data_IF_442990975667
#
_entry.id   IF_442990975667
#
_cell.length_a   1.000
_cell.length_b   1.000
_cell.length_c   1.000
_cell.angle_alpha   90.00
_cell.angle_beta   90.00
_cell.angle_gamma   90.00
#
_symmetry.space_group_name_H-M   'P 1'
#
loop_
_entity.id
_entity.type
_entity.pdbx_description
1 polymer ?
#
# COMPACT_ATOMS: atom_id res chain seq x y z
N UNK A 1 3.17 -47.51 33.10
CA UNK A 1 2.48 -46.02 32.60
C UNK A 1 4.16 -45.25 32.37
N UNK A 2 3.80 -44.59 31.02
CA UNK A 2 5.31 -43.75 30.57
C UNK A 2 3.98 -42.71 30.50
N UNK A 3 4.78 -41.21 31.51
CA UNK A 3 3.97 -39.71 31.29
C UNK A 3 4.57 -39.45 29.99
N UNK A 4 4.19 -38.60 29.55
CA UNK A 4 4.39 -37.81 27.75
C UNK A 4 4.74 -36.08 28.87
N UNK A 5 5.50 -35.75 28.91
CA UNK A 5 5.48 -33.93 29.43
C UNK A 5 5.12 -33.12 28.45
N UNK A 6 4.02 -32.47 28.63
CA UNK A 6 3.18 -31.27 27.84
C UNK A 6 4.55 -30.30 27.67
N UNK A 7 4.86 -29.83 26.71
CA UNK A 7 6.04 -28.66 26.09
C UNK A 7 5.54 -27.85 25.37
N UNK A 8 3.99 -28.17 25.39
CA UNK A 8 3.03 -26.99 24.14
C UNK A 8 2.63 -25.95 24.87
N UNK A 9 2.30 -25.69 26.09
CA UNK A 9 2.23 -24.88 26.76
C UNK A 9 2.76 -23.33 26.75
N UNK A 10 3.64 -23.40 26.56
CA UNK A 10 4.73 -22.06 26.91
C UNK A 10 5.13 -21.39 25.71
N UNK A 11 4.70 -22.01 24.54
CA UNK A 11 5.26 -21.14 23.44
C UNK A 11 4.16 -20.07 22.49
N UNK A 12 2.62 -20.61 22.88
CA UNK A 12 1.80 -20.10 22.25
C UNK A 12 1.11 -19.08 23.08
N UNK A 13 1.28 -19.62 24.37
CA UNK A 13 1.10 -18.01 25.54
C UNK A 13 1.99 -17.11 25.18
N UNK A 14 3.62 -17.10 24.53
CA UNK A 14 4.99 -16.05 24.84
C UNK A 14 4.22 -15.47 23.34
N UNK A 15 3.73 -16.11 22.66
CA UNK A 15 3.64 -15.22 21.18
C UNK A 15 2.01 -14.47 21.06
N UNK A 16 1.18 -15.19 21.90
CA UNK A 16 -0.12 -14.63 22.43
C UNK A 16 0.44 -13.07 23.40
N UNK A 17 1.07 -13.15 24.30
CA UNK A 17 1.40 -11.94 25.08
C UNK A 17 2.18 -10.88 24.36
N UNK A 18 3.07 -11.10 23.20
CA UNK A 18 3.92 -10.34 22.37
C UNK A 18 2.98 -9.53 21.22
N UNK A 19 1.85 -10.81 20.37
CA UNK A 19 1.19 -9.55 19.77
C UNK A 19 -0.45 -8.65 20.70
N UNK A 20 -1.21 -9.02 21.33
CA UNK A 20 -1.28 -8.21 22.68
C UNK A 20 -0.13 -6.81 23.15
N UNK A 21 1.00 -6.92 23.37
CA UNK A 21 1.45 -6.11 23.89
C UNK A 21 2.11 -5.36 22.59
N UNK A 22 2.32 -5.79 21.33
CA UNK A 22 1.98 -5.32 20.07
C UNK A 22 1.40 -4.32 20.05
N UNK A 23 0.03 -5.17 19.75
CA UNK A 23 -1.34 -4.13 19.06
C UNK A 23 -1.31 -3.08 20.03
N UNK A 24 -1.64 -3.58 21.67
CA UNK A 24 -1.63 -2.31 22.49
C UNK A 24 -0.92 -1.12 22.69
N UNK A 25 0.35 -1.36 22.30
CA UNK A 25 1.84 -0.83 22.27
C UNK A 25 1.33 0.39 21.07
N UNK A 26 0.82 -0.04 19.85
CA UNK A 26 0.57 0.56 19.07
C UNK A 26 -1.00 1.55 18.82
N UNK A 27 -1.74 0.83 19.50
CA UNK A 27 -2.77 1.29 19.77
C UNK A 27 -2.83 2.56 20.88
N UNK A 28 -1.70 2.40 22.16
CA UNK A 28 -1.73 3.22 23.21
C UNK A 28 -0.91 4.43 22.55
N UNK A 29 0.13 4.11 21.33
CA UNK A 29 0.71 5.40 20.87
C UNK A 29 -0.18 6.24 19.87
N UNK A 30 -0.87 5.84 19.34
CA UNK A 30 -1.81 6.37 17.99
C UNK A 30 -2.83 7.20 19.09
N UNK A 31 -3.18 6.79 20.04
CA UNK A 31 -4.64 7.22 21.33
C UNK A 31 -3.89 8.48 22.31
N UNK A 32 -1.83 8.63 22.49
CA UNK A 32 -1.40 9.34 23.54
C UNK A 32 -0.26 10.22 22.85
N UNK A 33 -0.31 10.51 21.88
CA UNK A 33 0.66 11.18 21.14
C UNK A 33 -0.10 12.71 21.61
N UNK A 34 0.85 13.55 22.67
CA UNK A 34 0.37 15.21 22.70
C UNK A 34 0.58 15.96 21.98
N UNK A 35 -0.87 16.15 21.78
CA UNK A 35 -0.78 17.88 21.31
C UNK A 35 -0.51 18.91 21.84
N UNK A 36 0.37 19.89 21.30
CA UNK A 36 1.33 20.85 22.22
C UNK A 36 2.56 21.55 21.14
N UNK A 37 2.00 22.41 20.72
CA UNK A 37 2.57 23.75 20.79
C UNK A 37 3.64 24.31 20.67
N UNK A 38 3.71 24.73 19.32
CA UNK A 38 4.54 26.32 18.99
C UNK A 38 5.99 26.86 19.53
N UNK A 39 7.02 27.81 19.04
CA UNK A 39 7.55 28.29 17.67
C UNK A 39 9.15 27.85 17.66
N UNK A 40 9.74 29.03 16.74
CA UNK A 40 10.35 28.83 15.54
C UNK A 40 12.22 28.72 15.82
N UNK A 41 13.00 28.86 14.65
CA UNK A 41 13.78 29.79 13.29
C UNK A 41 14.89 28.87 12.74
N UNK A 42 15.24 29.26 11.80
CA UNK A 42 15.89 29.71 10.32
C UNK A 42 16.58 28.08 9.76
N UNK A 43 16.93 28.20 8.54
CA UNK A 43 16.63 26.81 7.41
C UNK A 43 17.81 26.96 7.08
N UNK A 44 18.20 25.17 6.75
CA UNK A 44 19.32 24.53 5.96
C UNK A 44 18.23 23.96 5.15
N UNK A 45 18.93 23.48 4.11
CA UNK A 45 18.18 22.82 2.95
C UNK A 45 18.61 20.91 3.49
N UNK A 46 17.11 20.48 3.88
CA UNK A 46 16.76 19.17 3.80
C UNK A 46 15.45 18.83 2.83
N UNK A 47 15.55 17.48 2.73
CA UNK A 47 14.05 16.91 2.42
C UNK A 47 12.90 17.66 3.20
N UNK A 48 11.77 17.70 2.24
CA UNK A 48 10.51 18.72 2.70
C UNK A 48 9.68 17.86 3.18
N UNK A 49 10.23 17.32 4.51
CA UNK A 49 9.15 16.83 5.43
C UNK A 49 8.09 18.27 5.40
N UNK A 50 6.25 17.25 5.22
CA UNK A 50 5.63 18.45 5.09
C UNK A 50 5.26 19.07 6.29
N UNK A 51 5.68 20.68 5.74
CA UNK A 51 5.82 21.54 6.93
C UNK A 51 4.51 22.05 7.55
N UNK A 52 3.65 21.00 7.53
CA UNK A 52 2.63 21.15 8.38
C UNK A 52 1.88 19.80 8.31
N UNK A 53 1.80 18.73 9.13
CA UNK A 53 1.20 17.50 8.96
C UNK A 53 -0.56 18.51 8.95
N UNK A 54 -1.06 18.54 8.09
CA UNK A 54 -2.42 18.74 7.46
C UNK A 54 -3.36 18.21 8.97
N UNK A 55 -3.73 18.27 10.32
CA UNK A 55 -4.85 17.88 11.15
C UNK A 55 -5.70 17.31 10.84
N UNK A 56 -4.65 15.75 10.39
CA UNK A 56 -6.07 14.72 9.54
C UNK A 56 -5.27 13.20 9.23
N UNK A 57 -6.59 12.00 9.15
CA UNK A 57 -5.96 10.84 9.24
C UNK A 57 -5.09 10.40 7.87
N UNK A 58 -5.04 11.27 6.74
CA UNK A 58 -3.67 11.21 6.12
C UNK A 58 -2.95 11.35 6.24
N UNK A 59 -2.30 12.40 6.60
CA UNK A 59 -0.89 12.76 7.28
C UNK A 59 -0.27 11.54 8.23
N UNK A 60 -1.16 11.04 8.81
CA UNK A 60 -0.97 10.32 10.05
C UNK A 60 -0.79 8.90 9.67
N UNK A 61 -1.45 8.49 8.54
CA UNK A 61 -1.17 7.28 7.67
C UNK A 61 0.06 7.49 6.86
N UNK A 62 0.35 8.74 6.47
CA UNK A 62 1.71 8.71 5.40
C UNK A 62 2.88 8.77 6.86
N UNK A 63 2.60 9.57 7.57
CA UNK A 63 3.44 9.03 9.09
C UNK A 63 4.14 7.50 9.06
N UNK A 64 3.28 7.05 9.29
CA UNK A 64 3.51 5.43 9.53
C UNK A 64 3.35 4.82 8.45
N UNK A 65 3.36 4.74 6.99
CA UNK A 65 3.97 4.43 5.67
C UNK A 65 5.41 4.37 5.57
N UNK A 66 6.12 5.55 5.92
CA UNK A 66 7.25 6.12 5.89
C UNK A 66 7.80 5.66 6.80
N UNK A 67 7.53 5.16 7.99
CA UNK A 67 8.05 4.37 9.30
C UNK A 67 8.60 3.20 9.03
N UNK A 68 7.24 2.67 8.04
CA UNK A 68 8.00 1.55 8.21
C UNK A 68 7.81 0.65 6.68
N UNK A 69 8.54 1.90 5.85
CA UNK A 69 9.18 1.57 4.06
C UNK A 69 10.30 0.32 4.26
N UNK A 70 11.19 0.35 5.20
CA UNK A 70 12.15 -0.86 5.41
C UNK A 70 11.69 -2.08 5.51
N UNK A 71 10.49 -2.33 6.03
CA UNK A 71 9.49 -3.58 6.21
C UNK A 71 9.04 -3.69 5.24
N UNK A 72 8.43 -2.94 4.09
CA UNK A 72 8.06 -3.60 2.72
C UNK A 72 8.25 -4.90 2.37
N UNK A 73 7.58 -5.39 1.82
CA UNK A 73 7.98 -6.75 1.78
C UNK A 73 7.81 -6.89 -0.09
N UNK A 74 6.43 -5.83 -0.33
CA UNK A 74 5.75 -5.83 -1.52
C UNK A 74 4.61 -4.89 -1.85
N UNK A 75 4.27 -4.33 -3.10
CA UNK A 75 3.12 -3.23 -3.46
C UNK A 75 1.74 -4.86 -4.21
N UNK A 76 0.96 -4.85 -3.68
CA UNK A 76 0.40 -5.16 -5.13
C UNK A 76 -1.01 -4.83 -5.66
N UNK A 77 -1.71 -4.79 -6.80
CA UNK A 77 -2.36 -4.01 -7.36
C UNK A 77 -3.27 -4.84 -8.35
N UNK A 78 -4.92 -5.77 -8.19
CA UNK A 78 -5.13 -5.82 -9.40
C UNK A 78 -6.29 -5.30 -9.39
N UNK A 79 -7.70 -5.92 -10.21
CA UNK A 79 -8.95 -5.73 -10.20
C UNK A 79 -9.23 -4.53 -9.99
N UNK A 80 -8.71 -3.01 -10.97
CA UNK A 80 -8.64 -2.33 -11.13
C UNK A 80 -8.90 -1.28 -12.15
N UNK A 81 -9.62 -0.33 -12.19
CA UNK A 81 -9.08 0.80 -13.41
C UNK A 81 -8.21 0.78 -14.09
N UNK A 82 -7.65 1.26 -13.08
CA UNK A 82 -5.93 1.20 -13.28
C UNK A 82 -5.14 0.21 -14.00
N UNK A 83 -5.46 -1.00 -13.57
CA UNK A 83 -4.36 -2.51 -13.72
C UNK A 83 -5.55 -2.83 -15.11
N UNK A 84 -6.90 -2.96 -15.14
CA UNK A 84 -7.28 -4.01 -16.34
C UNK A 84 -7.93 -3.01 -17.39
N UNK A 85 -7.86 -1.77 -16.87
CA UNK A 85 -8.06 -0.82 -18.40
C UNK A 85 -6.94 -0.27 -19.04
N UNK A 86 -6.77 0.94 -18.11
CA UNK A 86 -5.40 1.70 -18.45
C UNK A 86 -4.12 1.07 -18.63
N UNK A 87 -3.64 -0.11 -18.41
CA UNK A 87 -2.33 -0.84 -18.75
C UNK A 87 -2.92 -1.76 -19.73
N UNK A 88 -4.00 -2.34 -19.55
CA UNK A 88 -4.47 -3.23 -20.67
C UNK A 88 -4.81 -2.49 -22.26
N UNK A 89 -4.59 -1.14 -22.17
CA UNK A 89 -4.88 -0.43 -23.24
C UNK A 89 -4.15 -0.36 -24.16
N UNK A 90 -2.91 0.00 -23.04
CA UNK A 90 -1.26 0.57 -23.41
C UNK A 90 -0.69 -0.77 -23.85
N UNK A 91 -0.68 -1.56 -23.21
CA UNK A 91 0.12 -3.10 -23.92
C UNK A 91 -0.72 -3.54 -24.81
N UNK A 92 -2.12 -3.54 -25.15
CA UNK A 92 -2.72 -4.13 -26.24
C UNK A 92 -2.32 -3.40 -27.39
N UNK A 93 -2.15 -1.65 -26.99
CA UNK A 93 -1.93 -1.33 -28.86
C UNK A 93 -0.32 -1.33 -28.70
N UNK A 94 0.39 -1.75 -27.83
CA UNK A 94 1.99 -1.91 -28.67
C UNK A 94 1.75 -4.03 -28.53
N UNK A 95 1.23 -4.48 -27.81
CA UNK A 95 1.16 -6.20 -28.28
C UNK A 95 -0.20 -7.04 -28.24
N UNK A 96 -0.66 -7.03 -29.81
CA UNK A 96 -2.22 -7.04 -29.38
C UNK A 96 -2.42 -8.58 -28.84
N UNK A 97 -3.75 -8.18 -28.33
CA UNK A 97 -4.15 -9.83 -27.44
C UNK A 97 -3.59 -9.31 -25.70
N UNK A 98 -2.38 -8.80 -25.70
CA UNK A 98 -2.32 -8.47 -24.39
C UNK A 98 -3.35 -7.57 -23.22
N UNK A 99 -3.30 -8.43 -22.24
CA UNK A 99 -3.75 -8.15 -21.49
C UNK A 99 -3.79 -7.78 -19.81
N UNK A 100 -3.67 -7.28 -18.58
CA UNK A 100 -3.02 -6.80 -17.29
C UNK A 100 -4.04 -7.58 -16.52
N UNK A 101 -3.11 -8.21 -15.87
CA UNK A 101 -4.19 -9.33 -14.43
C UNK A 101 -4.20 -8.82 -13.19
N UNK A 102 -2.10 -8.24 -13.24
CA UNK A 102 -1.99 -7.15 -11.82
C UNK A 102 -0.40 -7.33 -12.00
N UNK A 103 -0.14 -6.22 -10.59
CA UNK A 103 1.24 -5.36 -10.82
C UNK A 103 1.67 -5.75 -9.26
N UNK A 104 2.71 -5.67 -9.31
CA UNK A 104 3.37 -6.03 -8.04
C UNK A 104 4.81 -5.52 -7.89
N UNK A 105 5.38 -4.73 -7.03
CA UNK A 105 6.22 -3.87 -6.81
C UNK A 105 6.81 -4.01 -5.78
N UNK A 106 8.61 -4.34 -6.01
CA UNK A 106 9.37 -4.63 -4.62
C UNK A 106 10.29 -3.47 -4.70
N UNK A 107 10.47 -3.27 -3.46
CA UNK A 107 12.02 -2.75 -2.93
C UNK A 107 13.25 -3.50 -2.87
N UNK A 108 14.36 -3.38 -3.41
CA UNK A 108 15.62 -3.92 -3.50
C UNK A 108 16.65 -2.67 -3.52
N UNK A 109 17.68 -3.50 -3.15
CA UNK A 109 19.02 -2.77 -2.60
C UNK A 109 19.62 -1.82 -3.68
N UNK A 110 19.27 -1.76 -4.90
CA UNK A 110 19.66 -0.62 -5.96
C UNK A 110 18.16 0.26 -6.22
N UNK A 111 16.87 0.02 -5.77
CA UNK A 111 15.90 0.82 -6.04
C UNK A 111 14.52 -0.30 -5.74
N UNK A 112 14.22 0.07 -7.15
CA UNK A 112 13.04 -0.82 -7.06
C UNK A 112 12.61 -1.89 -8.24
N UNK A 113 11.80 -2.96 -8.49
CA UNK A 113 11.29 -4.09 -9.43
C UNK A 113 9.72 -3.74 -9.70
N UNK A 114 9.47 -3.31 -11.01
CA UNK A 114 7.78 -3.48 -11.33
C UNK A 114 7.67 -4.58 -11.98
N UNK A 115 7.06 -5.34 -11.86
CA UNK A 115 6.45 -6.88 -12.53
C UNK A 115 4.90 -6.78 -12.78
N UNK A 116 4.59 -7.33 -14.15
CA UNK A 116 3.11 -6.84 -14.42
C UNK A 116 2.85 -8.55 -14.98
N UNK A 117 1.82 -8.84 -14.37
CA UNK A 117 1.18 -10.27 -14.65
C UNK A 117 0.45 -10.18 -16.05
N UNK A 118 0.75 -10.65 -16.75
CA UNK A 118 -0.04 -10.58 -18.22
C UNK A 118 -1.11 -12.15 -18.25
N UNK A 119 -1.99 -11.87 -18.59
CA UNK A 119 -3.49 -12.78 -18.62
C UNK A 119 -2.64 -13.71 -20.11
N UNK A 120 -3.18 -15.03 -20.12
CA UNK A 120 -3.65 -15.61 -18.97
C UNK A 120 -2.37 -15.64 -17.83
N UNK A 121 -2.86 -15.17 -16.52
CA UNK A 121 -1.41 -15.48 -15.89
C UNK A 121 -1.02 -16.83 -15.46
N UNK A 122 -1.23 -17.93 -15.81
CA UNK A 122 -0.95 -19.54 -15.96
C UNK A 122 0.22 -19.50 -17.05
N UNK A 123 -0.18 -18.83 -17.80
CA UNK A 123 1.18 -18.84 -18.98
C UNK A 123 2.55 -18.59 -18.06
N UNK A 124 2.35 -17.59 -17.00
CA UNK A 124 3.54 -16.64 -15.96
C UNK A 124 4.28 -15.95 -17.17
N UNK A 125 3.73 -15.07 -17.94
CA UNK A 125 3.93 -13.97 -19.09
C UNK A 125 4.04 -13.04 -17.87
N UNK A 126 5.59 -12.54 -17.69
CA UNK A 126 5.92 -11.52 -16.26
C UNK A 126 6.58 -10.56 -17.34
N UNK A 127 6.15 -9.37 -17.47
CA UNK A 127 6.92 -8.08 -17.73
C UNK A 127 7.54 -7.63 -16.48
N UNK A 128 8.69 -7.67 -16.61
CA UNK A 128 9.68 -6.79 -15.60
C UNK A 128 10.23 -5.13 -16.07
N UNK A 129 10.74 -4.74 -15.04
CA UNK A 129 11.39 -3.20 -14.99
C UNK A 129 11.95 -2.88 -13.89
N UNK A 130 12.98 -2.46 -14.33
CA UNK A 130 13.83 -2.05 -13.13
C UNK A 130 13.78 -0.61 -12.70
N UNK A 131 13.79 0.18 -11.30
CA UNK A 131 13.66 1.64 -10.95
C UNK A 131 15.11 1.52 -10.46
N UNK A 132 15.36 2.85 -10.57
CA UNK A 132 16.65 3.35 -9.68
C UNK A 132 16.45 3.88 -8.56
N UNK A 133 16.97 3.71 -7.18
CA UNK A 133 16.54 4.48 -6.00
C UNK A 133 15.81 5.89 -6.06
N UNK A 134 16.47 6.90 -6.88
CA UNK A 134 16.08 8.40 -6.93
C UNK A 134 14.40 7.71 -7.29
N UNK A 135 14.14 7.07 -8.29
CA UNK A 135 13.04 6.97 -9.22
C UNK A 135 12.00 6.19 -8.26
N UNK A 136 12.74 5.05 -7.73
CA UNK A 136 11.66 4.83 -6.57
C UNK A 136 11.07 5.83 -5.44
N UNK A 137 12.53 6.18 -5.08
CA UNK A 137 11.92 7.32 -4.24
C UNK A 137 10.72 8.50 -4.15
N UNK A 138 11.14 8.86 -5.60
CA UNK A 138 10.27 9.35 -5.60
C UNK A 138 8.83 9.18 -6.30
N UNK A 139 8.96 7.88 -6.95
CA UNK A 139 7.11 7.57 -6.98
C UNK A 139 6.55 7.12 -5.58
N UNK A 140 7.38 6.60 -4.51
CA UNK A 140 6.48 6.33 -3.54
C UNK A 140 6.47 7.48 -3.05
N UNK A 141 6.99 8.42 -2.73
CA UNK A 141 6.66 9.77 -1.78
C UNK A 141 5.76 10.26 -2.50
N UNK A 142 5.46 10.39 -4.06
CA UNK A 142 4.45 11.06 -4.43
C UNK A 142 3.42 10.46 -3.90
N UNK A 143 3.00 8.75 -3.85
CA UNK A 143 1.64 8.40 -3.46
C UNK A 143 1.79 8.90 -2.00
N UNK A 144 2.69 8.25 -1.36
CA UNK A 144 2.27 8.37 0.00
C UNK A 144 2.22 9.92 1.13
N UNK A 145 3.14 10.95 0.25
CA UNK A 145 3.22 12.44 0.98
C UNK A 145 2.21 13.47 0.02
N UNK A 146 2.58 13.07 -1.36
CA UNK A 146 1.47 14.07 -2.26
C UNK A 146 0.19 14.19 -2.09
N UNK A 147 0.07 12.60 -2.28
CA UNK A 147 -1.48 11.79 -2.51
C UNK A 147 -1.99 11.48 -1.07
N UNK A 148 -1.77 10.74 -0.60
CA UNK A 148 -2.63 10.33 1.14
C UNK A 148 -1.99 11.31 1.93
N UNK A 149 -0.89 11.90 2.43
CA UNK A 149 -0.39 13.03 3.15
C UNK A 149 -0.84 14.06 2.99
N UNK A 150 -1.46 14.65 1.97
CA UNK A 150 -2.13 15.69 1.92
C UNK A 150 -4.19 15.60 2.12
N UNK A 151 -4.89 14.21 2.22
CA UNK A 151 -5.76 13.97 2.49
C UNK A 151 -6.67 14.24 3.85
N UNK A 152 -7.32 14.90 3.94
CA UNK A 152 -7.82 14.75 5.70
C UNK A 152 -9.03 13.66 5.34
N UNK A 153 -9.71 13.83 6.96
CA UNK A 153 -10.69 12.47 7.63
C UNK A 153 -11.96 13.49 6.99
N UNK A 154 -12.35 12.21 6.21
CA UNK A 154 -13.93 12.54 5.47
C UNK A 154 -15.19 12.49 6.54
N UNK A 155 -15.87 13.32 6.73
CA UNK A 155 -16.82 13.85 8.03
C UNK A 155 -18.30 12.68 7.35
N UNK A 156 -18.68 12.76 5.89
CA UNK A 156 -19.36 12.30 5.45
C UNK A 156 -18.83 11.25 4.11
N UNK A 157 -18.86 9.79 4.33
CA UNK A 157 -18.65 8.73 3.32
C UNK A 157 -19.55 7.94 3.68
N UNK A 158 -19.38 7.30 2.41
CA UNK A 158 -20.53 6.10 2.16
C UNK A 158 -20.43 5.24 3.45
N UNK A 159 -21.71 4.28 3.35
CA UNK A 159 -22.28 3.64 4.52
C UNK A 159 -21.85 2.02 5.12
N UNK A 160 -20.95 1.97 4.28
CA UNK A 160 -20.32 0.53 4.42
C UNK A 160 -18.62 -0.02 4.01
N UNK A 161 -17.86 -0.97 4.21
CA UNK A 161 -17.01 -1.40 3.36
C UNK A 161 -16.62 -1.11 2.10
N UNK A 162 -15.70 -0.69 2.13
CA UNK A 162 -15.22 -0.16 0.27
C UNK A 162 -15.34 -1.58 0.14
N UNK A 163 -15.74 -1.43 -1.64
CA UNK A 163 -15.56 -0.64 -2.61
C UNK A 163 -17.31 -0.09 -2.80
N UNK A 164 -17.47 0.84 -2.66
CA UNK A 164 -18.53 1.49 -2.92
C UNK A 164 -19.68 1.92 -4.73
N UNK A 165 -18.38 1.67 -5.21
CA UNK A 165 -18.87 2.11 -6.66
C UNK A 165 -17.85 0.58 -7.58
N UNK A 166 -17.90 0.92 -8.36
CA UNK A 166 -17.47 -0.31 -9.69
C UNK A 166 -17.80 0.45 -10.91
N UNK A 167 -16.48 0.14 -11.39
CA UNK A 167 -15.22 -0.33 -11.17
C UNK A 167 -14.82 0.71 -10.12
N UNK A 168 -13.49 -0.20 -9.68
CA UNK A 168 -12.83 0.89 -8.50
C UNK A 168 -11.65 1.31 -9.16
N UNK A 169 -11.42 2.62 -9.31
CA UNK A 169 -10.41 3.41 -9.94
C UNK A 169 -9.18 2.76 -9.86
N UNK A 170 -8.47 2.65 -8.23
CA UNK A 170 -7.55 2.46 -8.39
C UNK A 170 -7.38 2.05 -6.71
N UNK A 171 -6.79 0.59 -6.46
CA UNK A 171 -6.24 0.11 -5.04
C UNK A 171 -5.03 -0.41 -4.98
N UNK A 172 -4.41 -0.45 -4.24
CA UNK A 172 -3.15 -1.26 -3.43
C UNK A 172 -3.13 -1.65 -2.43
N UNK A 173 -2.42 -2.94 -2.03
CA UNK A 173 -2.43 -3.46 -0.76
C UNK A 173 -0.64 -3.64 -0.63
N UNK A 174 -0.18 -2.62 0.57
CA UNK A 174 1.35 -2.99 0.97
C UNK A 174 1.71 -4.49 2.49
N UNK A 175 2.69 -5.38 1.37
CA UNK A 175 2.80 -6.02 2.45
C UNK A 175 4.19 -5.87 3.51
N UNK A 176 3.90 -6.13 4.48
CA UNK A 176 5.05 -5.84 5.73
C UNK A 176 5.65 -7.14 6.13
N UNK A 177 6.91 -6.98 6.86
CA UNK A 177 7.81 -8.21 7.32
C UNK A 177 7.46 -9.01 8.12
N UNK A 178 6.28 -8.15 9.12
CA UNK A 178 6.19 -8.36 10.12
C UNK A 178 4.40 -8.98 10.48
N UNK A 179 4.14 -9.51 9.03
CA UNK A 179 2.62 -10.08 8.68
C UNK A 179 1.81 -9.10 8.66
N UNK A 180 1.75 -7.93 9.15
CA UNK A 180 0.59 -6.67 9.00
C UNK A 180 0.93 -6.13 7.58
N UNK A 181 -0.52 -5.79 6.67
CA UNK A 181 -0.75 -5.45 5.68
C UNK A 181 -1.42 -4.15 5.93
N UNK A 182 -1.34 -3.46 4.74
CA UNK A 182 -2.21 -1.98 4.88
C UNK A 182 -2.76 -1.86 3.26
N UNK A 183 -3.81 -1.78 3.32
CA UNK A 183 -4.98 -1.21 2.33
C UNK A 183 -5.48 0.20 1.89
N UNK A 184 -4.72 0.55 0.94
CA UNK A 184 -5.59 1.99 0.52
C UNK A 184 -6.34 1.47 -1.13
N UNK A 185 -7.77 2.18 -1.02
CA UNK A 185 -8.44 2.09 -2.34
C UNK A 185 -9.01 3.39 -2.39
N UNK A 186 -9.22 3.94 -3.86
CA UNK A 186 -10.03 5.36 -4.64
C UNK A 186 -10.97 5.11 -5.63
N UNK A 187 -12.02 5.67 -5.43
CA UNK A 187 -12.68 6.06 -6.38
C UNK A 187 -13.27 6.98 -6.78
N UNK A 188 -12.41 7.77 -7.68
CA UNK A 188 -13.37 9.26 -8.72
C UNK A 188 -14.91 9.39 -8.17
N UNK A 189 -15.34 8.63 -9.10
CA UNK A 189 -16.76 8.71 -8.63
C UNK A 189 -17.44 8.77 -7.65
N UNK A 190 -16.98 8.49 -6.02
CA UNK A 190 -17.07 8.90 -4.97
C UNK A 190 -16.75 10.21 -4.30
N UNK A 191 -15.46 10.28 -5.10
CA UNK A 191 -14.61 11.06 -4.17
C UNK A 191 -14.22 10.83 -2.90
N UNK A 192 -13.53 9.86 -2.23
CA UNK A 192 -13.15 9.37 -1.24
C UNK A 192 -12.25 8.38 -1.25
N UNK A 193 -11.06 8.24 -0.67
CA UNK A 193 -10.55 7.17 -0.63
C UNK A 193 -10.54 6.16 1.02
N UNK A 194 -10.01 5.08 0.55
CA UNK A 194 -10.21 4.12 1.97
C UNK A 194 -9.26 3.91 2.45
N UNK A 195 -8.65 3.35 3.24
CA UNK A 195 -7.41 3.24 4.14
C UNK A 195 -8.32 2.13 5.34
N UNK A 196 -7.24 0.86 4.96
CA UNK A 196 -7.31 0.18 6.58
C UNK A 196 -6.16 -1.03 6.71
N UNK A 197 -5.58 -1.13 8.06
CA UNK A 197 -4.89 -1.98 7.99
C UNK A 197 -4.82 -3.31 8.10
N UNK A 198 -4.30 -4.72 8.13
CA UNK A 198 -4.94 -6.07 8.24
C UNK A 198 -3.75 -7.04 8.68
N UNK A 199 -3.90 -8.03 8.44
CA UNK A 199 -2.89 -9.56 8.40
C UNK A 199 -2.51 -10.07 7.70
N UNK A 200 -1.63 -10.69 7.29
CA UNK A 200 -1.32 -11.45 6.04
C UNK A 200 -0.83 -12.31 6.32
N UNK A 201 -0.50 -13.56 5.63
CA UNK A 201 0.10 -15.17 5.69
C UNK A 201 1.19 -14.91 6.17
N UNK A 202 2.26 -14.15 5.57
CA UNK A 202 3.34 -13.75 5.10
C UNK A 202 3.72 -14.58 4.04
N UNK A 203 2.82 -15.30 2.81
CA UNK A 203 2.86 -16.66 2.00
C UNK A 203 2.03 -15.66 0.90
N UNK A 204 2.34 -15.52 -0.40
CA UNK A 204 1.52 -15.71 -1.57
C UNK A 204 0.59 -16.68 -1.88
N UNK A 205 -0.44 -17.31 -2.23
CA UNK A 205 -0.85 -17.74 -2.74
C UNK A 205 -0.05 -19.02 -4.10
N UNK A 206 -0.96 -19.97 -4.61
CA UNK A 206 -0.34 -20.04 -6.11
C UNK A 206 -0.70 -19.14 -7.29
N UNK A 207 -1.19 -17.94 -7.10
CA UNK A 207 -1.58 -16.88 -7.99
C UNK A 207 -0.85 -15.77 -7.85
N UNK A 208 0.14 -15.91 -7.02
CA UNK A 208 1.17 -14.79 -6.15
C UNK A 208 0.09 -13.88 -5.63
N UNK A 209 -1.74 -14.02 -5.39
CA UNK A 209 -1.81 -13.22 -4.64
C UNK A 209 -1.62 -13.61 -3.08
N UNK A 210 -1.43 -12.37 -2.14
CA UNK A 210 -1.20 -12.57 -0.80
C UNK A 210 -2.15 -12.72 -0.16
N UNK A 211 -2.31 -13.89 0.84
CA UNK A 211 -3.10 -14.52 1.73
C UNK A 211 -3.82 -13.45 2.52
N UNK A 212 -4.66 -12.44 2.83
CA UNK A 212 -4.97 -11.41 3.74
C UNK A 212 -5.98 -12.22 4.98
N UNK A 213 -5.48 -12.34 5.85
CA UNK A 213 -6.28 -13.46 7.25
C UNK A 213 -7.48 -12.71 7.57
N UNK A 214 -6.91 -11.20 8.06
CA UNK A 214 -7.98 -10.51 8.57
C UNK A 214 -8.08 -9.07 8.19
N UNK A 215 -8.96 -8.14 8.52
CA UNK A 215 -8.79 -6.46 8.21
C UNK A 215 -9.08 -6.06 9.41
N UNK A 216 -8.55 -4.70 9.73
CA UNK A 216 -9.03 -3.79 11.25
C UNK A 216 -10.67 -2.89 10.26
N UNK A 217 -10.36 -2.20 11.52
CA UNK A 217 -11.17 -0.92 10.88
C UNK A 217 -10.56 0.16 9.78
N UNK A 218 -11.35 0.30 8.80
CA UNK A 218 -10.82 0.92 8.02
C UNK A 218 -11.16 2.84 8.10
N UNK A 219 -11.15 3.88 7.49
CA UNK A 219 -11.34 4.85 8.00
C UNK A 219 -11.56 5.48 6.29
N UNK A 220 -12.06 6.61 6.00
CA UNK A 220 -12.34 7.43 4.91
C UNK A 220 -11.48 8.74 5.02
N UNK A 221 -11.32 9.02 3.46
CA UNK A 221 -10.46 10.31 3.41
C UNK A 221 -11.41 10.70 2.27
N UNK A 222 -11.16 12.06 2.60
CA UNK A 222 -11.51 13.25 1.40
C UNK A 222 -9.88 13.16 0.25
N UNK A 223 -10.46 12.57 -1.21
CA UNK A 223 -9.56 12.53 -1.94
C UNK A 223 -9.02 13.63 -2.51
N UNK A 224 -9.97 14.73 -3.42
CA UNK A 224 -9.83 15.76 -3.48
C UNK A 224 -8.77 16.49 -4.62
N UNK A 225 -9.12 15.45 -5.44
CA UNK A 225 -7.70 15.44 -6.81
C UNK A 225 -6.79 15.44 -6.26
N UNK A 226 -6.50 14.81 -4.69
CA UNK A 226 -4.67 14.20 -4.35
C UNK A 226 -4.04 13.27 -5.30
N UNK A 227 -4.71 12.22 -5.67
CA UNK A 227 -4.16 11.03 -6.62
C UNK A 227 -4.14 11.47 -8.20
N UNK A 228 -4.41 12.54 -8.52
CA UNK A 228 -4.72 12.73 -9.91
C UNK A 228 -2.66 12.45 -10.40
N UNK A 229 -1.74 12.93 -9.95
CA UNK A 229 -1.21 13.48 -10.20
C UNK A 229 0.51 12.30 -9.49
N UNK A 230 -0.20 11.79 -8.68
CA UNK A 230 0.45 10.32 -8.18
C UNK A 230 0.41 9.08 -9.18
N UNK A 231 -1.11 9.15 -9.50
CA UNK A 231 -1.34 8.21 -10.15
C UNK A 231 -0.98 7.98 -11.89
N UNK A 232 -1.13 9.27 -12.33
CA UNK A 232 -0.09 9.57 -13.58
C UNK A 232 1.33 9.22 -13.89
N UNK A 233 1.98 9.15 -12.46
CA UNK A 233 3.90 9.42 -12.18
C UNK A 233 3.63 7.60 -12.18
N UNK A 234 2.65 7.13 -11.84
CA UNK A 234 2.80 5.43 -11.92
C UNK A 234 2.57 5.15 -13.03
N UNK A 235 1.52 5.45 -13.81
CA UNK A 235 1.15 4.84 -14.90
C UNK A 235 2.54 4.96 -15.80
N UNK A 236 3.14 6.18 -15.76
CA UNK A 236 3.80 6.35 -16.87
C UNK A 236 5.16 5.59 -16.47
N UNK A 237 5.57 5.37 -15.20
CA UNK A 237 6.76 5.15 -14.58
C UNK A 237 6.63 3.45 -15.21
N UNK A 238 5.40 2.98 -15.10
CA UNK A 238 4.97 1.74 -15.35
C UNK A 238 5.48 1.19 -16.83
N UNK A 239 4.70 1.86 -17.88
CA UNK A 239 4.91 2.01 -19.11
C UNK A 239 6.03 2.10 -19.84
N UNK A 240 7.33 2.87 -19.24
CA UNK A 240 8.23 3.16 -19.21
C UNK A 240 9.28 2.47 -19.28
N UNK A 241 8.97 1.58 -18.11
CA UNK A 241 10.43 0.79 -17.62
C UNK A 241 9.93 -0.81 -18.04
N UNK A 242 8.68 -1.30 -18.02
CA UNK A 242 8.10 -2.82 -17.95
C UNK A 242 7.26 -2.71 -19.17
N UNK A 243 8.15 -3.40 -20.50
CA UNK A 243 8.21 -4.18 -21.37
C UNK A 243 7.18 -5.31 -21.18
N UNK A 244 6.35 -5.85 -22.47
CA UNK A 244 5.90 -6.89 -22.90
C UNK A 244 7.12 -8.43 -22.95
N UNK A 245 7.38 -9.32 -22.69
CA UNK A 245 8.08 -10.23 -22.42
C UNK A 245 7.88 -11.49 -23.98
N UNK A 246 8.73 -11.22 -24.52
CA UNK A 246 9.33 -11.77 -26.08
C UNK A 246 9.21 -12.94 -26.04
#
# INVERSE_FOLDING_TARGET
>A
MRNYETGLSNKFLASAIVAVIITAGVLIVAINLPGGGIIPTTPTTTTTTPTNPVNGLGARAAVYLNSMRDNVVFYWMCNSTFVNLNLSTYYNSVHPGAYVDGVYMTENETGGEINILFHPYYDNIVGKGTLTENEWNSLSGSIIDDGIGQMVEATTHPSVDWPHTWPIDFYITVYFNDNTCFYFGFTSGDGFAYMRNGTWSGTTDFHGEPAVISWGEGFWLNEDGHLEVPLQNLYEAITNTVSYPE
#
